data_IF_195833432763
#
_entry.id   IF_195833432763
#
_cell.length_a   1.000
_cell.length_b   1.000
_cell.length_c   1.000
_cell.angle_alpha   90.00
_cell.angle_beta   90.00
_cell.angle_gamma   90.00
#
_symmetry.space_group_name_H-M   'P 1'
#
loop_
_entity.id
_entity.type
_entity.pdbx_description
1 polymer ?
2 non-polymer ?
3 water ?
#
# COMPACT_ATOMS: atom_id res chain seq x y z
N UNK A 7 9.20 -5.88 25.49
CA UNK A 7 8.76 -4.54 25.14
C UNK A 7 7.25 -4.35 25.41
N UNK A 8 6.82 -3.09 25.52
CA UNK A 8 5.42 -2.80 25.81
C UNK A 8 4.60 -2.95 24.54
N UNK A 9 3.63 -3.87 24.50
CA UNK A 9 2.86 -4.05 23.27
C UNK A 9 2.08 -2.79 22.94
N UNK A 10 2.08 -2.42 21.65
CA UNK A 10 1.34 -1.25 21.20
C UNK A 10 -0.10 -1.33 21.66
N UNK A 11 -0.71 -0.15 21.86
CA UNK A 11 -2.12 -0.07 22.22
C UNK A 11 -2.97 0.53 21.11
N UNK A 12 -2.39 0.76 19.88
CA UNK A 12 -3.21 1.38 18.85
C UNK A 12 -4.19 0.38 18.26
N UNK A 13 -5.45 0.79 18.04
CA UNK A 13 -6.42 -0.12 17.42
C UNK A 13 -6.04 -0.41 15.97
N UNK A 14 -5.98 -1.70 15.65
CA UNK A 14 -5.59 -2.16 14.32
C UNK A 14 -6.42 -3.39 13.98
N UNK A 15 -6.58 -3.63 12.68
CA UNK A 15 -7.29 -4.83 12.24
C UNK A 15 -6.82 -5.23 10.86
N UNK A 16 -6.72 -6.53 10.62
CA UNK A 16 -6.45 -7.06 9.26
C UNK A 16 -7.30 -8.30 9.09
N UNK A 17 -8.41 -8.19 8.36
CA UNK A 17 -9.31 -9.32 8.16
C UNK A 17 -9.20 -9.79 6.71
N UNK A 18 -9.49 -11.07 6.51
CA UNK A 18 -9.24 -11.69 5.22
C UNK A 18 -10.53 -12.34 4.71
N UNK A 19 -10.61 -12.48 3.40
CA UNK A 19 -11.79 -13.11 2.84
C UNK A 19 -11.81 -14.57 3.28
N UNK A 20 -12.98 -15.02 3.70
CA UNK A 20 -13.19 -16.42 3.99
C UNK A 20 -13.06 -17.23 2.73
N UNK A 21 -12.02 -18.05 2.57
CA UNK A 21 -11.86 -18.81 1.33
C UNK A 21 -12.85 -19.97 1.20
N UNK A 22 -13.52 -20.38 2.29
CA UNK A 22 -14.54 -21.43 2.25
C UNK A 22 -15.86 -20.96 1.63
N UNK A 23 -16.09 -19.65 1.60
CA UNK A 23 -17.41 -19.09 1.28
C UNK A 23 -17.43 -18.56 -0.15
N UNK A 24 -17.29 -19.47 -1.11
CA UNK A 24 -17.41 -19.09 -2.51
C UNK A 24 -18.77 -18.43 -2.81
N UNK A 25 -18.77 -17.61 -3.86
CA UNK A 25 -19.96 -16.84 -4.17
C UNK A 25 -20.29 -15.74 -3.19
N UNK A 26 -19.42 -15.48 -2.21
CA UNK A 26 -19.65 -14.54 -1.13
C UNK A 26 -18.34 -13.87 -0.78
N UNK A 27 -18.43 -12.71 -0.13
CA UNK A 27 -17.28 -12.00 0.42
C UNK A 27 -17.50 -11.83 1.91
N UNK A 28 -16.94 -12.74 2.70
CA UNK A 28 -17.14 -12.74 4.14
C UNK A 28 -15.80 -12.53 4.81
N UNK A 29 -15.72 -11.51 5.65
CA UNK A 29 -14.48 -11.16 6.32
C UNK A 29 -14.29 -11.96 7.61
N UNK A 30 -13.06 -12.45 7.84
CA UNK A 30 -12.75 -13.24 9.04
C UNK A 30 -11.54 -12.67 9.76
N UNK A 31 -11.58 -12.63 11.09
CA UNK A 31 -10.35 -12.48 11.87
C UNK A 31 -9.93 -13.78 12.52
N UNK A 32 -10.82 -14.78 12.56
CA UNK A 32 -10.48 -16.11 13.04
C UNK A 32 -10.01 -16.93 11.83
N UNK A 33 -8.79 -16.63 11.42
CA UNK A 33 -8.14 -17.23 10.29
C UNK A 33 -6.66 -16.93 10.47
N UNK A 34 -5.81 -17.83 10.01
CA UNK A 34 -4.37 -17.61 10.06
C UNK A 34 -4.01 -16.22 9.53
N UNK A 35 -3.17 -15.50 10.30
CA UNK A 35 -2.56 -14.25 9.85
C UNK A 35 -3.62 -13.17 9.61
N UNK A 36 -4.63 -13.15 10.47
CA UNK A 36 -5.63 -12.10 10.49
C UNK A 36 -5.82 -11.72 11.95
N UNK A 37 -6.38 -10.53 12.20
CA UNK A 37 -6.37 -10.10 13.60
C UNK A 37 -7.25 -8.89 13.83
N UNK A 38 -7.58 -8.71 15.11
CA UNK A 38 -8.19 -7.53 15.72
C UNK A 38 -7.36 -7.23 16.95
N UNK A 39 -7.06 -5.97 17.21
CA UNK A 39 -6.34 -5.63 18.42
C UNK A 39 -6.86 -4.31 18.99
N UNK A 40 -6.82 -4.20 20.33
CA UNK A 40 -7.02 -2.92 21.00
C UNK A 40 -8.41 -2.34 20.71
N UNK A 41 -9.44 -3.20 20.77
CA UNK A 41 -10.82 -2.78 20.75
C UNK A 41 -11.51 -2.83 19.40
N UNK A 42 -10.82 -3.09 18.30
CA UNK A 42 -11.52 -3.20 17.03
C UNK A 42 -12.31 -4.50 17.02
N UNK A 43 -13.58 -4.43 16.60
CA UNK A 43 -14.38 -5.63 16.48
C UNK A 43 -14.75 -5.87 15.02
N UNK A 44 -15.10 -7.13 14.74
CA UNK A 44 -15.69 -7.55 13.47
C UNK A 44 -17.08 -8.09 13.79
N UNK A 45 -18.12 -7.42 13.31
CA UNK A 45 -19.50 -7.74 13.62
C UNK A 45 -20.39 -7.49 12.40
N UNK A 46 -21.18 -8.51 12.01
CA UNK A 46 -22.04 -8.45 10.83
C UNK A 46 -21.23 -8.01 9.60
N UNK A 47 -20.06 -8.62 9.46
CA UNK A 47 -19.18 -8.45 8.33
C UNK A 47 -18.63 -7.01 8.23
N UNK A 48 -18.63 -6.26 9.34
CA UNK A 48 -18.21 -4.87 9.39
C UNK A 48 -17.17 -4.65 10.47
N UNK A 49 -16.19 -3.80 10.19
CA UNK A 49 -15.22 -3.41 11.20
C UNK A 49 -15.76 -2.25 12.04
N UNK A 50 -15.52 -2.32 13.35
CA UNK A 50 -16.11 -1.39 14.30
C UNK A 50 -14.99 -0.71 15.08
N UNK A 51 -14.99 0.61 15.02
CA UNK A 51 -13.91 1.48 15.48
C UNK A 51 -14.12 1.81 16.95
N UNK A 52 -13.16 1.54 17.82
CA UNK A 52 -13.40 1.67 19.26
C UNK A 52 -13.17 3.08 19.78
N UNK A 53 -12.45 3.91 19.03
CA UNK A 53 -12.14 5.24 19.53
C UNK A 53 -11.86 6.17 18.36
N UNK A 54 -12.04 7.47 18.62
CA UNK A 54 -11.99 8.53 17.62
C UNK A 54 -10.56 8.86 17.21
N UNK A 55 -10.42 9.23 15.94
CA UNK A 55 -9.19 9.79 15.42
C UNK A 55 -9.02 9.45 13.96
N UNK A 56 -7.81 9.74 13.46
CA UNK A 56 -7.45 9.41 12.09
C UNK A 56 -7.05 7.95 11.96
N UNK A 57 -7.57 7.29 10.96
CA UNK A 57 -7.21 5.91 10.71
C UNK A 57 -6.80 5.76 9.27
N UNK A 58 -5.79 4.94 9.04
CA UNK A 58 -5.61 4.35 7.73
C UNK A 58 -6.58 3.19 7.54
N UNK A 59 -7.34 3.22 6.45
CA UNK A 59 -8.05 2.07 5.92
C UNK A 59 -7.32 1.62 4.67
N UNK A 60 -7.10 0.31 4.53
CA UNK A 60 -6.47 -0.27 3.35
C UNK A 60 -7.17 -1.58 3.01
N UNK A 61 -7.10 -1.97 1.73
CA UNK A 61 -7.85 -3.14 1.29
C UNK A 61 -7.52 -3.49 -0.15
N UNK A 62 -7.65 -4.78 -0.47
CA UNK A 62 -7.44 -5.30 -1.82
C UNK A 62 -8.47 -6.39 -2.07
N UNK A 63 -9.11 -6.34 -3.23
CA UNK A 63 -9.83 -7.51 -3.73
C UNK A 63 -9.20 -7.88 -5.06
N UNK A 64 -9.15 -9.18 -5.32
CA UNK A 64 -8.54 -9.67 -6.55
C UNK A 64 -9.63 -10.35 -7.35
N UNK A 65 -9.73 -9.99 -8.63
CA UNK A 65 -10.69 -10.57 -9.53
C UNK A 65 -9.98 -11.41 -10.60
N UNK A 66 -10.67 -12.43 -11.10
CA UNK A 66 -10.12 -13.28 -12.15
C UNK A 66 -11.23 -13.83 -13.02
N UNK A 67 -11.03 -13.81 -14.33
CA UNK A 67 -11.99 -14.41 -15.24
C UNK A 67 -11.31 -15.19 -16.35
N UNK A 68 -12.08 -16.11 -16.94
CA UNK A 68 -11.65 -16.92 -18.08
C UNK A 68 -12.12 -16.26 -19.38
N UNK A 69 -11.20 -15.69 -20.13
CA UNK A 69 -11.60 -14.97 -21.33
C UNK A 69 -12.55 -13.82 -20.98
N UNK A 70 -13.22 -13.33 -22.02
CA UNK A 70 -14.11 -12.19 -21.83
C UNK A 70 -15.51 -12.47 -22.35
N UNK A 71 -16.54 -12.29 -21.52
CA UNK A 71 -17.91 -12.63 -21.92
C UNK A 71 -18.54 -11.58 -22.82
N UNK A 72 -19.70 -11.95 -23.37
CA UNK A 72 -20.52 -11.07 -24.18
C UNK A 72 -20.91 -9.80 -23.42
N UNK A 73 -21.72 -9.95 -22.36
CA UNK A 73 -22.14 -8.80 -21.56
C UNK A 73 -20.92 -8.16 -20.89
N UNK A 74 -20.71 -6.86 -21.14
CA UNK A 74 -19.56 -6.13 -20.61
C UNK A 74 -19.53 -6.14 -19.09
N UNK A 75 -18.36 -6.37 -18.52
CA UNK A 75 -18.17 -6.52 -17.09
C UNK A 75 -17.62 -5.22 -16.52
N UNK A 76 -18.22 -4.77 -15.41
CA UNK A 76 -17.65 -3.76 -14.53
C UNK A 76 -17.48 -4.38 -13.15
N UNK A 77 -16.28 -4.22 -12.58
CA UNK A 77 -15.98 -4.66 -11.22
C UNK A 77 -15.95 -3.43 -10.31
N UNK A 78 -16.64 -3.50 -9.17
CA UNK A 78 -16.62 -2.38 -8.23
C UNK A 78 -16.17 -2.85 -6.86
N UNK A 79 -15.45 -1.99 -6.17
CA UNK A 79 -15.02 -2.25 -4.80
C UNK A 79 -15.23 -0.95 -4.03
N UNK A 80 -15.93 -1.04 -2.90
CA UNK A 80 -16.44 0.13 -2.19
C UNK A 80 -16.23 -0.03 -0.70
N UNK A 81 -15.75 1.04 -0.07
CA UNK A 81 -15.59 1.07 1.37
C UNK A 81 -16.51 2.15 1.90
N UNK A 82 -17.43 1.78 2.81
CA UNK A 82 -18.43 2.70 3.29
C UNK A 82 -18.45 2.71 4.82
N UNK A 83 -19.20 3.64 5.38
CA UNK A 83 -19.07 4.01 6.78
C UNK A 83 -20.45 4.35 7.34
N UNK A 84 -20.89 3.60 8.36
CA UNK A 84 -22.12 3.87 9.11
C UNK A 84 -21.73 4.49 10.46
N UNK A 85 -22.16 5.72 10.69
CA UNK A 85 -21.83 6.46 11.92
C UNK A 85 -22.98 6.37 12.93
N UNK A 86 -22.64 6.24 14.22
CA UNK A 86 -23.66 6.23 15.27
C UNK A 86 -24.61 7.43 15.15
N UNK A 87 -24.06 8.59 14.83
CA UNK A 87 -24.91 9.76 14.71
C UNK A 87 -25.64 9.84 13.38
N UNK A 88 -25.38 8.93 12.44
CA UNK A 88 -25.95 9.02 11.10
C UNK A 88 -25.95 7.64 10.47
N UNK A 89 -26.88 6.78 10.89
CA UNK A 89 -26.75 5.35 10.65
C UNK A 89 -27.32 4.95 9.29
N UNK A 90 -26.69 5.47 8.25
CA UNK A 90 -26.86 4.97 6.90
C UNK A 90 -25.50 5.01 6.21
N UNK A 91 -25.38 4.22 5.15
CA UNK A 91 -24.08 4.03 4.52
C UNK A 91 -23.65 5.29 3.77
N UNK A 92 -22.45 5.76 4.09
CA UNK A 92 -21.76 6.78 3.32
C UNK A 92 -20.51 6.13 2.76
N UNK A 93 -20.37 6.14 1.43
CA UNK A 93 -19.15 5.68 0.78
C UNK A 93 -17.98 6.62 1.12
N UNK A 94 -16.88 6.06 1.59
CA UNK A 94 -15.65 6.84 1.74
C UNK A 94 -14.72 6.71 0.55
N UNK A 95 -14.61 5.49 -0.02
CA UNK A 95 -13.74 5.19 -1.14
C UNK A 95 -14.46 4.26 -2.09
N UNK A 96 -14.23 4.44 -3.40
CA UNK A 96 -14.71 3.46 -4.36
C UNK A 96 -13.81 3.48 -5.59
N UNK A 97 -13.84 2.35 -6.31
CA UNK A 97 -13.04 2.15 -7.51
C UNK A 97 -13.75 1.13 -8.39
N UNK A 98 -13.60 1.29 -9.70
CA UNK A 98 -14.19 0.38 -10.67
C UNK A 98 -13.13 0.05 -11.71
N UNK A 99 -13.37 -1.06 -12.40
CA UNK A 99 -12.46 -1.53 -13.44
C UNK A 99 -13.22 -2.35 -14.45
N UNK A 100 -13.06 -2.01 -15.72
CA UNK A 100 -13.49 -2.85 -16.83
C UNK A 100 -12.39 -3.86 -17.14
N UNK A 101 -12.51 -5.11 -16.70
CA UNK A 101 -11.43 -6.07 -16.99
C UNK A 101 -11.31 -6.42 -18.46
N UNK A 102 -12.30 -6.09 -19.30
CA UNK A 102 -12.41 -6.65 -20.64
C UNK A 102 -12.58 -5.52 -21.65
N UNK A 103 -11.69 -5.47 -22.65
CA UNK A 103 -11.75 -4.46 -23.71
C UNK A 103 -12.63 -4.91 -24.87
N UNK A 104 -12.57 -6.18 -25.28
CA UNK A 104 -13.50 -6.74 -26.26
C UNK A 104 -13.87 -8.16 -25.86
N UNK A 105 -15.05 -8.61 -26.32
CA UNK A 105 -15.47 -10.00 -26.12
C UNK A 105 -14.46 -10.94 -26.77
N UNK A 106 -14.18 -12.05 -26.09
CA UNK A 106 -13.11 -12.93 -26.59
C UNK A 106 -13.54 -13.60 -27.89
N UNK A 107 -12.79 -13.42 -28.99
CA UNK A 107 -13.09 -13.97 -30.32
C UNK A 107 -13.29 -15.48 -30.33
N UNK A 113 -7.92 -17.99 -21.93
CA UNK A 113 -6.89 -17.13 -21.34
C UNK A 113 -7.38 -16.30 -20.13
N UNK A 114 -6.82 -16.56 -18.96
CA UNK A 114 -7.25 -15.84 -17.75
C UNK A 114 -6.73 -14.40 -17.67
N UNK A 115 -7.54 -13.56 -17.06
CA UNK A 115 -7.12 -12.21 -16.69
C UNK A 115 -7.24 -12.03 -15.18
N UNK A 116 -6.37 -11.18 -14.63
CA UNK A 116 -6.35 -10.90 -13.20
C UNK A 116 -6.42 -9.39 -12.97
N UNK A 117 -7.32 -8.97 -12.10
CA UNK A 117 -7.52 -7.55 -11.80
C UNK A 117 -7.59 -7.33 -10.30
N UNK A 118 -6.52 -6.87 -9.68
CA UNK A 118 -6.63 -6.42 -8.29
C UNK A 118 -7.17 -5.01 -8.24
N UNK A 119 -8.08 -4.76 -7.31
CA UNK A 119 -8.46 -3.40 -6.96
C UNK A 119 -7.86 -3.12 -5.58
N UNK A 120 -7.03 -2.09 -5.49
CA UNK A 120 -6.53 -1.59 -4.21
C UNK A 120 -7.33 -0.36 -3.83
N UNK A 121 -7.63 -0.24 -2.55
CA UNK A 121 -8.52 0.82 -2.09
C UNK A 121 -8.25 1.12 -0.63
N UNK A 122 -7.79 2.35 -0.36
CA UNK A 122 -7.45 2.78 0.98
C UNK A 122 -7.21 4.28 1.04
N UNK A 123 -7.14 4.79 2.26
CA UNK A 123 -7.03 6.22 2.48
C UNK A 123 -6.98 6.49 3.96
N UNK A 124 -6.88 7.78 4.30
CA UNK A 124 -6.80 8.24 5.68
C UNK A 124 -8.04 9.08 5.98
N UNK A 125 -8.75 8.74 7.06
CA UNK A 125 -10.04 9.33 7.37
C UNK A 125 -10.20 9.54 8.87
N UNK A 126 -10.91 10.61 9.22
CA UNK A 126 -11.35 10.84 10.59
C UNK A 126 -12.53 9.92 10.90
N UNK A 127 -12.35 9.01 11.85
CA UNK A 127 -13.39 8.08 12.22
C UNK A 127 -13.88 8.38 13.63
N UNK A 128 -15.12 8.01 13.90
CA UNK A 128 -15.71 8.23 15.22
C UNK A 128 -15.93 6.90 15.93
N UNK A 129 -15.83 6.94 17.24
CA UNK A 129 -16.13 5.77 18.05
C UNK A 129 -17.49 5.19 17.65
N UNK A 130 -17.52 3.86 17.48
CA UNK A 130 -18.68 3.13 17.04
C UNK A 130 -18.93 3.13 15.54
N UNK A 131 -18.08 3.81 14.75
CA UNK A 131 -18.20 3.75 13.30
C UNK A 131 -18.16 2.30 12.82
N UNK A 132 -18.99 2.01 11.82
CA UNK A 132 -19.07 0.69 11.19
C UNK A 132 -18.57 0.80 9.76
N UNK A 133 -17.57 0.00 9.43
CA UNK A 133 -16.89 0.09 8.14
C UNK A 133 -17.11 -1.20 7.36
N UNK A 134 -17.64 -1.06 6.16
CA UNK A 134 -17.85 -2.22 5.30
C UNK A 134 -17.05 -2.09 4.01
N UNK A 135 -16.57 -3.23 3.51
CA UNK A 135 -15.82 -3.36 2.27
C UNK A 135 -16.53 -4.37 1.37
N UNK A 136 -17.16 -3.89 0.29
CA UNK A 136 -18.04 -4.74 -0.50
C UNK A 136 -17.75 -4.62 -1.99
N UNK A 137 -18.12 -5.68 -2.73
CA UNK A 137 -17.89 -5.76 -4.17
C UNK A 137 -19.20 -6.11 -4.83
N UNK A 138 -19.27 -5.88 -6.14
CA UNK A 138 -20.46 -6.20 -6.90
C UNK A 138 -20.41 -7.57 -7.56
N UNK A 139 -19.26 -8.23 -7.66
CA UNK A 139 -19.13 -9.44 -8.48
C UNK A 139 -18.40 -10.56 -7.75
N UNK A 140 -18.97 -11.08 -6.67
CA UNK A 140 -18.27 -12.15 -5.93
C UNK A 140 -18.02 -13.41 -6.74
N UNK A 141 -18.77 -13.61 -7.83
CA UNK A 141 -18.49 -14.73 -8.72
C UNK A 141 -17.15 -14.59 -9.44
N UNK A 142 -16.59 -13.37 -9.54
CA UNK A 142 -15.26 -13.15 -10.12
C UNK A 142 -14.14 -13.04 -9.09
N UNK A 143 -14.50 -12.97 -7.80
CA UNK A 143 -13.53 -12.90 -6.73
C UNK A 143 -12.64 -14.14 -6.72
N UNK A 144 -11.38 -14.00 -6.28
CA UNK A 144 -10.45 -15.13 -6.31
C UNK A 144 -9.80 -15.40 -4.95
N UNK A 145 -10.07 -16.58 -4.38
CA UNK A 145 -9.50 -17.04 -3.10
C UNK A 145 -8.58 -18.25 -3.25
N UNK A 146 -8.07 -18.52 -4.46
CA UNK A 146 -7.31 -19.75 -4.70
C UNK A 146 -6.11 -19.88 -3.76
N UNK A 147 -5.68 -18.77 -3.17
CA UNK A 147 -4.52 -18.70 -2.32
C UNK A 147 -4.79 -17.62 -1.28
N UNK A 148 -4.21 -17.79 -0.10
CA UNK A 148 -4.39 -16.75 0.90
C UNK A 148 -3.68 -15.47 0.48
N UNK A 149 -4.12 -14.35 1.09
CA UNK A 149 -3.44 -13.09 0.95
C UNK A 149 -3.87 -12.24 -0.21
N UNK A 150 -4.88 -12.65 -0.99
CA UNK A 150 -5.33 -11.92 -2.17
C UNK A 150 -6.45 -10.92 -1.88
N UNK A 151 -7.10 -11.03 -0.72
CA UNK A 151 -8.33 -10.29 -0.42
C UNK A 151 -8.33 -10.00 1.08
N UNK A 152 -8.25 -8.73 1.44
CA UNK A 152 -8.06 -8.35 2.82
C UNK A 152 -8.59 -6.94 3.01
N UNK A 153 -8.75 -6.56 4.27
CA UNK A 153 -9.44 -5.33 4.64
C UNK A 153 -8.90 -4.95 6.00
N UNK A 154 -8.33 -3.76 6.16
CA UNK A 154 -7.69 -3.42 7.42
C UNK A 154 -7.75 -1.96 7.75
N UNK A 155 -7.59 -1.67 9.05
CA UNK A 155 -7.49 -0.31 9.54
C UNK A 155 -6.36 -0.24 10.55
N UNK A 156 -5.75 0.92 10.62
CA UNK A 156 -4.61 1.18 11.50
C UNK A 156 -4.81 2.59 12.05
N UNK A 157 -4.94 2.71 13.37
CA UNK A 157 -5.11 4.04 13.95
C UNK A 157 -3.81 4.82 13.82
N UNK A 158 -3.91 6.08 13.41
CA UNK A 158 -2.74 6.95 13.28
C UNK A 158 -2.20 7.45 14.62
N UNK B 8 16.51 9.44 22.90
CA UNK B 8 16.78 8.01 23.08
C UNK B 8 16.26 7.23 21.86
N UNK B 9 17.19 6.62 21.10
CA UNK B 9 16.79 5.82 19.94
C UNK B 9 15.77 4.73 20.26
N UNK B 10 14.92 4.46 19.28
CA UNK B 10 13.92 3.41 19.45
C UNK B 10 14.58 2.04 19.46
N UNK B 11 14.08 1.15 20.31
CA UNK B 11 14.47 -0.25 20.24
C UNK B 11 13.50 -1.07 19.39
N UNK B 12 12.66 -0.43 18.60
CA UNK B 12 11.75 -1.18 17.74
C UNK B 12 12.53 -1.94 16.67
N UNK B 13 12.39 -3.26 16.57
CA UNK B 13 12.93 -3.96 15.40
C UNK B 13 12.35 -3.38 14.12
N UNK B 14 13.22 -3.01 13.19
CA UNK B 14 12.82 -2.46 11.90
C UNK B 14 13.77 -2.95 10.83
N UNK B 15 13.32 -2.85 9.58
CA UNK B 15 14.20 -3.06 8.43
C UNK B 15 13.64 -2.32 7.23
N UNK B 16 14.53 -1.87 6.35
CA UNK B 16 14.12 -1.38 5.04
C UNK B 16 15.20 -1.76 4.03
N UNK B 17 14.89 -2.69 3.14
CA UNK B 17 15.87 -3.23 2.22
C UNK B 17 15.41 -2.96 0.80
N UNK B 18 16.39 -2.85 -0.10
CA UNK B 18 16.17 -2.40 -1.48
C UNK B 18 16.73 -3.42 -2.46
N UNK B 19 16.14 -3.46 -3.64
CA UNK B 19 16.49 -4.48 -4.62
C UNK B 19 17.77 -4.11 -5.38
N UNK B 20 18.59 -5.12 -5.63
CA UNK B 20 19.84 -5.03 -6.37
C UNK B 20 19.57 -4.79 -7.85
N UNK B 21 19.85 -3.60 -8.39
CA UNK B 21 19.54 -3.38 -9.82
C UNK B 21 20.34 -4.29 -10.74
N UNK B 22 21.56 -4.66 -10.38
CA UNK B 22 22.38 -5.50 -11.23
C UNK B 22 22.30 -6.97 -10.88
N UNK B 23 21.45 -7.34 -9.93
CA UNK B 23 21.09 -8.76 -9.77
C UNK B 23 20.13 -9.11 -10.91
N UNK B 24 20.69 -9.61 -12.00
CA UNK B 24 19.86 -10.02 -13.13
C UNK B 24 19.29 -11.41 -12.86
N UNK B 25 18.05 -11.62 -13.31
CA UNK B 25 17.39 -12.90 -13.10
C UNK B 25 16.82 -13.15 -11.71
N UNK B 26 17.06 -12.25 -10.74
CA UNK B 26 16.50 -12.42 -9.39
C UNK B 26 16.12 -11.08 -8.77
N UNK B 27 15.22 -11.16 -7.80
CA UNK B 27 14.88 -10.04 -6.93
C UNK B 27 15.65 -10.23 -5.63
N UNK B 28 16.72 -9.46 -5.47
CA UNK B 28 17.64 -9.66 -4.36
C UNK B 28 17.64 -8.41 -3.49
N UNK B 29 17.37 -8.60 -2.20
CA UNK B 29 17.37 -7.53 -1.22
C UNK B 29 18.75 -7.25 -0.64
N UNK B 30 19.01 -5.97 -0.38
CA UNK B 30 20.26 -5.50 0.18
C UNK B 30 19.96 -4.56 1.32
N UNK B 31 20.78 -4.62 2.38
CA UNK B 31 20.77 -3.58 3.39
C UNK B 31 21.94 -2.60 3.30
N UNK B 32 23.06 -2.98 2.68
CA UNK B 32 24.28 -2.15 2.72
C UNK B 32 24.29 -1.14 1.56
N UNK B 33 23.31 -0.25 1.62
CA UNK B 33 23.02 0.73 0.57
C UNK B 33 22.45 1.97 1.26
N UNK B 34 22.50 3.11 0.57
CA UNK B 34 22.04 4.35 1.19
C UNK B 34 20.54 4.30 1.47
N UNK B 35 20.16 4.76 2.66
CA UNK B 35 18.74 4.84 3.05
C UNK B 35 18.07 3.46 3.09
N UNK B 36 18.81 2.47 3.60
CA UNK B 36 18.34 1.11 3.81
C UNK B 36 18.92 0.66 5.14
N UNK B 37 18.17 -0.20 5.86
CA UNK B 37 18.67 -0.52 7.20
C UNK B 37 18.09 -1.82 7.75
N UNK B 38 18.84 -2.39 8.68
CA UNK B 38 18.43 -3.42 9.64
C UNK B 38 18.76 -2.89 11.03
N UNK B 39 17.78 -2.85 11.91
CA UNK B 39 18.04 -2.32 13.24
C UNK B 39 17.32 -3.16 14.27
N UNK B 40 17.84 -3.08 15.50
CA UNK B 40 17.21 -3.66 16.69
C UNK B 40 16.85 -5.13 16.48
N UNK B 41 17.80 -5.86 15.93
CA UNK B 41 17.74 -7.30 15.92
C UNK B 41 17.21 -7.93 14.65
N UNK B 42 16.69 -7.17 13.69
CA UNK B 42 16.24 -7.78 12.45
C UNK B 42 17.44 -8.17 11.60
N UNK B 43 17.44 -9.40 11.08
CA UNK B 43 18.52 -9.90 10.24
C UNK B 43 18.03 -10.09 8.81
N UNK B 44 18.97 -10.02 7.87
CA UNK B 44 18.70 -10.39 6.49
C UNK B 44 19.51 -11.65 6.17
N UNK B 45 18.83 -12.79 6.11
CA UNK B 45 19.50 -14.07 5.87
C UNK B 45 18.84 -14.75 4.68
N UNK B 46 19.64 -15.17 3.70
CA UNK B 46 19.14 -15.93 2.55
C UNK B 46 17.95 -15.24 1.90
N UNK B 47 18.06 -13.91 1.76
CA UNK B 47 17.09 -13.04 1.11
C UNK B 47 15.77 -12.92 1.86
N UNK B 48 15.76 -13.21 3.16
CA UNK B 48 14.55 -13.16 3.97
C UNK B 48 14.76 -12.28 5.19
N UNK B 49 13.76 -11.47 5.53
CA UNK B 49 13.82 -10.72 6.78
C UNK B 49 13.46 -11.65 7.94
N UNK B 50 14.34 -11.73 8.94
CA UNK B 50 14.16 -12.61 10.09
C UNK B 50 13.73 -11.80 11.31
N UNK B 51 12.60 -12.17 11.90
CA UNK B 51 11.96 -11.37 12.95
C UNK B 51 12.61 -11.69 14.28
N UNK B 52 12.95 -10.71 15.11
CA UNK B 52 13.72 -11.02 16.31
C UNK B 52 12.88 -11.24 17.56
N UNK B 53 11.67 -10.69 17.59
CA UNK B 53 10.85 -10.80 18.77
C UNK B 53 9.38 -10.77 18.34
N UNK B 54 8.51 -11.33 19.17
CA UNK B 54 7.12 -11.43 18.75
C UNK B 54 6.39 -10.11 18.99
N UNK B 55 5.42 -9.81 18.13
CA UNK B 55 4.59 -8.65 18.35
C UNK B 55 3.79 -8.31 17.12
N UNK B 56 3.15 -7.14 17.18
CA UNK B 56 2.50 -6.55 16.03
C UNK B 56 3.53 -5.82 15.17
N UNK B 57 3.49 -6.08 13.87
CA UNK B 57 4.41 -5.49 12.91
C UNK B 57 3.65 -4.95 11.73
N UNK B 58 4.03 -3.77 11.25
CA UNK B 58 3.75 -3.43 9.87
C UNK B 58 4.73 -4.18 8.98
N UNK B 59 4.25 -4.60 7.82
CA UNK B 59 5.06 -5.28 6.81
C UNK B 59 4.67 -4.71 5.46
N UNK B 60 5.65 -4.40 4.63
CA UNK B 60 5.30 -3.70 3.40
C UNK B 60 6.31 -4.00 2.32
N UNK B 61 5.88 -3.92 1.06
CA UNK B 61 6.80 -4.11 -0.06
C UNK B 61 6.32 -3.39 -1.32
N UNK B 62 7.27 -2.81 -2.08
CA UNK B 62 7.00 -2.20 -3.38
C UNK B 62 7.86 -2.84 -4.47
N UNK B 63 7.23 -3.12 -5.61
CA UNK B 63 7.94 -3.49 -6.83
C UNK B 63 7.33 -2.62 -7.92
N UNK B 64 8.15 -2.28 -8.92
CA UNK B 64 7.68 -1.51 -10.07
C UNK B 64 8.00 -2.30 -11.34
N UNK B 65 6.97 -2.66 -12.08
CA UNK B 65 7.14 -3.36 -13.34
C UNK B 65 7.00 -2.39 -14.50
N UNK B 66 7.67 -2.71 -15.61
CA UNK B 66 7.59 -1.94 -16.84
C UNK B 66 7.67 -2.88 -18.04
N UNK B 67 6.85 -2.61 -19.05
CA UNK B 67 6.95 -3.30 -20.31
C UNK B 67 7.05 -2.32 -21.45
N UNK B 68 7.62 -2.79 -22.56
CA UNK B 68 7.73 -2.01 -23.80
C UNK B 68 6.55 -2.43 -24.68
N UNK B 69 5.45 -1.68 -24.59
CA UNK B 69 4.23 -2.08 -25.25
C UNK B 69 3.65 -3.37 -24.71
N UNK B 70 2.63 -3.85 -25.42
CA UNK B 70 1.88 -5.06 -25.05
C UNK B 70 1.92 -6.06 -26.19
N UNK B 71 2.99 -6.87 -26.27
CA UNK B 71 3.11 -7.79 -27.41
C UNK B 71 2.08 -8.88 -27.37
N UNK B 72 1.61 -9.20 -26.17
CA UNK B 72 0.67 -10.28 -25.93
C UNK B 72 -0.29 -9.83 -24.83
N UNK B 73 -1.52 -10.33 -24.91
CA UNK B 73 -2.47 -10.08 -23.83
C UNK B 73 -2.22 -10.95 -22.60
N UNK B 74 -1.24 -11.85 -22.64
CA UNK B 74 -1.13 -12.95 -21.69
C UNK B 74 -0.08 -12.77 -20.59
N UNK B 75 0.78 -11.75 -20.66
CA UNK B 75 1.77 -11.54 -19.61
C UNK B 75 1.09 -11.36 -18.25
N UNK B 76 1.50 -12.17 -17.26
CA UNK B 76 1.02 -12.05 -15.89
C UNK B 76 2.15 -11.57 -14.98
N UNK B 77 1.79 -10.75 -13.99
CA UNK B 77 2.72 -10.19 -12.99
C UNK B 77 2.31 -10.61 -11.60
N UNK B 78 3.26 -11.07 -10.78
CA UNK B 78 2.95 -11.42 -9.40
C UNK B 78 3.94 -10.80 -8.42
N UNK B 79 3.42 -10.48 -7.23
CA UNK B 79 4.19 -9.92 -6.14
C UNK B 79 3.59 -10.43 -4.84
N UNK B 80 4.39 -11.12 -4.02
CA UNK B 80 3.89 -11.83 -2.86
C UNK B 80 4.83 -11.63 -1.67
N UNK B 81 4.27 -11.27 -0.51
CA UNK B 81 4.95 -11.34 0.78
C UNK B 81 4.53 -12.63 1.49
N UNK B 82 5.52 -13.36 2.01
CA UNK B 82 5.36 -14.67 2.61
C UNK B 82 5.92 -14.64 4.03
N UNK B 83 5.40 -15.58 4.85
CA UNK B 83 5.80 -15.80 6.24
C UNK B 83 6.05 -17.29 6.45
N UNK B 84 7.10 -17.59 7.20
CA UNK B 84 7.44 -18.94 7.65
C UNK B 84 7.63 -18.84 9.16
N UNK B 85 6.69 -19.38 9.92
CA UNK B 85 6.80 -19.38 11.37
C UNK B 85 7.58 -20.59 11.87
N UNK B 86 8.43 -20.37 12.87
CA UNK B 86 9.36 -21.39 13.33
C UNK B 86 8.62 -22.64 13.79
N UNK B 87 7.45 -22.46 14.40
CA UNK B 87 6.75 -23.61 14.96
C UNK B 87 6.15 -24.48 13.87
N UNK B 88 5.61 -23.86 12.81
CA UNK B 88 4.87 -24.61 11.80
C UNK B 88 5.74 -25.08 10.66
N UNK B 89 6.87 -24.40 10.42
CA UNK B 89 7.79 -24.74 9.33
C UNK B 89 7.06 -24.77 7.98
N UNK B 90 6.06 -23.91 7.80
CA UNK B 90 5.36 -23.82 6.53
C UNK B 90 5.41 -22.39 5.99
N UNK B 91 5.26 -22.26 4.68
CA UNK B 91 5.42 -20.98 3.98
C UNK B 91 4.05 -20.52 3.46
N UNK B 92 3.51 -19.48 4.09
CA UNK B 92 2.18 -18.96 3.76
C UNK B 92 2.28 -17.52 3.25
N UNK B 93 1.49 -17.21 2.23
CA UNK B 93 1.32 -15.83 1.78
C UNK B 93 0.51 -15.04 2.79
N UNK B 94 1.05 -13.89 3.20
CA UNK B 94 0.34 -12.82 3.89
C UNK B 94 -0.31 -11.84 2.93
N UNK B 95 0.36 -11.55 1.81
CA UNK B 95 -0.08 -10.53 0.87
C UNK B 95 0.36 -10.91 -0.53
N UNK B 96 -0.57 -10.95 -1.48
CA UNK B 96 -0.21 -11.43 -2.82
C UNK B 96 -1.11 -10.80 -3.86
N UNK B 97 -0.49 -10.38 -4.95
CA UNK B 97 -1.20 -9.73 -6.03
C UNK B 97 -0.80 -10.38 -7.35
N UNK B 98 -1.78 -10.52 -8.22
CA UNK B 98 -1.61 -11.03 -9.56
C UNK B 98 -2.32 -10.04 -10.48
N UNK B 99 -1.66 -9.68 -11.59
CA UNK B 99 -2.07 -8.56 -12.41
C UNK B 99 -1.89 -8.91 -13.89
N UNK B 100 -2.92 -8.66 -14.70
CA UNK B 100 -2.78 -8.63 -16.16
C UNK B 100 -2.47 -7.22 -16.66
N UNK B 101 -1.22 -6.89 -16.94
CA UNK B 101 -0.90 -5.53 -17.40
C UNK B 101 -1.45 -5.19 -18.79
N UNK B 102 -1.73 -6.17 -19.65
CA UNK B 102 -2.05 -5.92 -21.05
C UNK B 102 -3.44 -6.46 -21.37
N UNK B 103 -4.37 -5.56 -21.63
CA UNK B 103 -5.73 -5.98 -21.98
C UNK B 103 -5.84 -6.29 -23.47
N UNK B 104 -5.39 -5.37 -24.33
CA UNK B 104 -5.35 -5.54 -25.78
C UNK B 104 -3.91 -5.54 -26.29
N UNK B 105 -3.63 -6.41 -27.25
CA UNK B 105 -2.29 -6.46 -27.85
C UNK B 105 -1.97 -5.14 -28.57
N UNK B 106 -0.72 -4.70 -28.46
CA UNK B 106 -0.30 -3.44 -29.11
C UNK B 106 0.26 -3.66 -30.52
N UNK B 112 4.22 1.01 -29.89
CA UNK B 112 4.51 0.21 -28.70
C UNK B 112 5.10 1.07 -27.60
N UNK B 113 4.20 1.76 -26.80
CA UNK B 113 4.51 2.71 -25.74
C UNK B 113 4.73 2.00 -24.41
N UNK B 114 5.60 2.53 -23.56
CA UNK B 114 5.96 1.82 -22.33
C UNK B 114 4.87 1.92 -21.27
N UNK B 115 4.63 0.82 -20.56
CA UNK B 115 3.65 0.77 -19.47
C UNK B 115 4.35 0.52 -18.15
N UNK B 116 3.70 0.94 -17.06
CA UNK B 116 4.23 0.78 -15.72
C UNK B 116 3.18 0.22 -14.78
N UNK B 117 3.57 -0.70 -13.91
CA UNK B 117 2.67 -1.22 -12.87
C UNK B 117 3.38 -1.21 -11.53
N UNK B 118 3.10 -0.26 -10.68
CA UNK B 118 3.62 -0.33 -9.32
C UNK B 118 2.70 -1.17 -8.45
N UNK B 119 3.25 -2.10 -7.68
CA UNK B 119 2.46 -2.86 -6.72
C UNK B 119 3.05 -2.57 -5.34
N UNK B 120 2.28 -1.87 -4.51
CA UNK B 120 2.59 -1.68 -3.10
C UNK B 120 1.69 -2.61 -2.27
N UNK B 121 2.31 -3.37 -1.36
CA UNK B 121 1.57 -4.25 -0.47
C UNK B 121 1.96 -3.95 0.98
N UNK B 122 0.98 -3.78 1.84
CA UNK B 122 1.27 -3.58 3.25
C UNK B 122 0.10 -3.98 4.15
N UNK B 123 0.44 -4.25 5.40
CA UNK B 123 -0.55 -4.44 6.45
C UNK B 123 0.12 -4.67 7.78
N UNK B 124 -0.71 -4.87 8.81
CA UNK B 124 -0.26 -5.16 10.17
C UNK B 124 -0.49 -6.63 10.47
N UNK B 125 0.48 -7.28 11.14
CA UNK B 125 0.36 -8.71 11.43
C UNK B 125 0.93 -9.07 12.79
N UNK B 126 0.44 -10.18 13.34
CA UNK B 126 1.04 -10.80 14.50
C UNK B 126 2.17 -11.69 14.04
N UNK B 127 3.39 -11.43 14.50
CA UNK B 127 4.53 -12.24 14.11
C UNK B 127 5.22 -12.82 15.33
N UNK B 128 5.95 -13.92 15.13
CA UNK B 128 6.62 -14.64 16.20
C UNK B 128 8.14 -14.56 16.05
N UNK B 129 8.83 -14.68 17.17
CA UNK B 129 10.29 -14.68 17.18
C UNK B 129 10.81 -15.74 16.24
N UNK B 130 11.69 -15.36 15.33
CA UNK B 130 12.24 -16.33 14.41
C UNK B 130 11.47 -16.56 13.14
N UNK B 131 10.30 -15.93 12.96
CA UNK B 131 9.64 -15.91 11.65
C UNK B 131 10.62 -15.43 10.56
N UNK B 132 10.42 -15.93 9.34
CA UNK B 132 11.14 -15.45 8.18
C UNK B 132 10.12 -14.92 7.19
N UNK B 133 10.31 -13.67 6.76
CA UNK B 133 9.47 -13.07 5.75
C UNK B 133 10.24 -12.97 4.44
N UNK B 134 9.56 -13.25 3.35
CA UNK B 134 10.16 -13.10 2.04
C UNK B 134 9.23 -12.26 1.19
N UNK B 135 9.83 -11.55 0.25
CA UNK B 135 9.10 -10.74 -0.70
C UNK B 135 9.60 -11.14 -2.08
N UNK B 136 8.69 -11.65 -2.92
CA UNK B 136 9.07 -12.33 -4.16
C UNK B 136 8.17 -11.90 -5.31
N UNK B 137 8.71 -12.02 -6.53
CA UNK B 137 7.98 -11.76 -7.75
C UNK B 137 8.25 -12.90 -8.72
N UNK B 138 7.43 -12.97 -9.78
CA UNK B 138 7.60 -13.99 -10.80
C UNK B 138 8.51 -13.55 -11.94
N UNK B 139 8.61 -12.24 -12.25
CA UNK B 139 9.33 -11.75 -13.42
C UNK B 139 10.32 -10.64 -13.05
N UNK B 140 11.51 -11.00 -12.55
CA UNK B 140 12.49 -9.95 -12.23
C UNK B 140 12.92 -9.16 -13.47
N UNK B 141 12.84 -9.79 -14.65
CA UNK B 141 13.21 -9.11 -15.88
C UNK B 141 12.33 -7.90 -16.16
N UNK B 142 11.09 -7.88 -15.67
CA UNK B 142 10.18 -6.76 -15.85
C UNK B 142 10.37 -5.66 -14.79
N UNK B 143 11.28 -5.84 -13.84
CA UNK B 143 11.53 -4.83 -12.82
C UNK B 143 12.16 -3.59 -13.42
N UNK B 144 11.83 -2.43 -12.86
CA UNK B 144 12.44 -1.19 -13.30
C UNK B 144 13.28 -0.58 -12.19
N UNK B 145 14.50 -0.15 -12.55
CA UNK B 145 15.46 0.46 -11.63
C UNK B 145 15.95 1.81 -12.14
N UNK B 146 15.09 2.57 -12.84
CA UNK B 146 15.53 3.83 -13.44
C UNK B 146 15.96 4.84 -12.37
N UNK B 147 15.14 5.00 -11.32
CA UNK B 147 15.45 5.81 -10.16
C UNK B 147 15.55 4.92 -8.92
N UNK B 148 16.08 5.49 -7.85
CA UNK B 148 16.13 4.82 -6.56
C UNK B 148 14.75 4.84 -5.89
N UNK B 149 14.59 3.99 -4.88
CA UNK B 149 13.34 3.94 -4.11
C UNK B 149 12.16 3.35 -4.84
N UNK B 150 12.38 2.45 -5.80
CA UNK B 150 11.27 1.88 -6.56
C UNK B 150 10.97 0.43 -6.21
N UNK B 151 11.88 -0.24 -5.51
CA UNK B 151 11.74 -1.65 -5.18
C UNK B 151 12.27 -1.84 -3.76
N UNK B 152 11.37 -2.09 -2.81
CA UNK B 152 11.79 -2.18 -1.43
C UNK B 152 10.88 -3.14 -0.63
N UNK B 153 11.34 -3.46 0.58
CA UNK B 153 10.78 -4.51 1.41
C UNK B 153 11.15 -4.16 2.84
N UNK B 154 10.15 -3.98 3.72
CA UNK B 154 10.45 -3.63 5.10
C UNK B 154 9.43 -4.14 6.09
N UNK B 155 9.78 -4.00 7.38
CA UNK B 155 8.89 -4.29 8.50
C UNK B 155 9.16 -3.26 9.59
N UNK B 156 8.12 -2.94 10.35
CA UNK B 156 8.23 -1.97 11.43
C UNK B 156 7.42 -2.50 12.61
N UNK B 157 8.08 -2.86 13.70
CA UNK B 157 7.34 -3.20 14.92
C UNK B 157 6.50 -2.02 15.36
N UNK B 158 5.23 -2.27 15.67
CA UNK B 158 4.33 -1.23 16.15
C UNK B 158 4.61 -0.91 17.61
N UNK C 10 1.26 12.47 23.55
CA UNK C 10 2.46 11.81 23.00
C UNK C 10 3.52 12.82 22.56
N UNK C 11 4.80 12.51 22.80
CA UNK C 11 5.89 13.42 22.48
C UNK C 11 6.50 13.16 21.12
N UNK C 12 6.24 12.01 20.52
CA UNK C 12 6.93 11.62 19.30
C UNK C 12 6.61 12.62 18.18
N UNK C 13 7.60 13.10 17.45
CA UNK C 13 7.33 13.92 16.26
C UNK C 13 6.35 13.21 15.32
N UNK C 14 5.45 14.00 14.73
CA UNK C 14 4.37 13.47 13.93
C UNK C 14 3.83 14.59 13.04
N UNK C 15 3.40 14.21 11.85
CA UNK C 15 2.82 15.14 10.90
C UNK C 15 1.92 14.37 9.97
N UNK C 16 0.75 14.93 9.69
CA UNK C 16 -0.11 14.47 8.62
C UNK C 16 -0.65 15.74 7.98
N UNK C 17 -0.20 16.04 6.76
CA UNK C 17 -0.68 17.19 6.02
C UNK C 17 -1.40 16.71 4.78
N UNK C 18 -2.26 17.56 4.25
CA UNK C 18 -3.07 17.26 3.07
C UNK C 18 -2.85 18.34 2.03
N UNK C 19 -3.31 18.08 0.83
CA UNK C 19 -3.18 19.08 -0.23
C UNK C 19 -4.26 20.14 -0.07
N UNK C 20 -4.02 21.28 -0.69
CA UNK C 20 -5.09 22.26 -0.83
C UNK C 20 -6.22 21.69 -1.71
N UNK C 23 -6.05 25.40 -4.35
CA UNK C 23 -4.84 25.92 -4.99
C UNK C 23 -4.80 25.55 -6.48
N UNK C 24 -3.83 26.10 -7.22
CA UNK C 24 -3.83 26.02 -8.69
C UNK C 24 -2.51 25.48 -9.23
N UNK C 25 -2.57 24.29 -9.84
CA UNK C 25 -1.44 23.73 -10.56
C UNK C 25 -0.22 23.38 -9.73
N UNK C 26 -0.41 23.07 -8.45
CA UNK C 26 0.70 22.74 -7.58
C UNK C 26 0.23 21.72 -6.57
N UNK C 27 1.17 21.10 -5.87
CA UNK C 27 0.85 20.21 -4.77
C UNK C 27 1.40 20.90 -3.52
N UNK C 28 0.57 21.73 -2.89
CA UNK C 28 0.97 22.47 -1.70
C UNK C 28 0.35 21.82 -0.46
N UNK C 29 1.19 21.49 0.51
CA UNK C 29 0.77 20.82 1.72
C UNK C 29 0.31 21.84 2.76
N UNK C 30 -0.79 21.51 3.44
CA UNK C 30 -1.41 22.36 4.46
C UNK C 30 -1.51 21.59 5.78
N UNK C 31 -1.28 22.26 6.89
CA UNK C 31 -1.45 21.63 8.20
C UNK C 31 -2.85 21.79 8.75
N UNK C 32 -3.60 22.80 8.30
CA UNK C 32 -5.01 22.97 8.71
C UNK C 32 -5.88 21.80 8.25
N UNK C 35 -8.60 17.60 8.44
CA UNK C 35 -8.25 16.27 8.94
C UNK C 35 -6.74 16.05 8.89
N UNK C 36 -5.99 16.91 9.59
CA UNK C 36 -4.53 16.94 9.51
C UNK C 36 -3.93 17.08 10.90
N UNK C 37 -2.60 16.89 10.97
CA UNK C 37 -1.86 16.98 12.22
C UNK C 37 -0.47 17.52 11.92
N UNK C 38 0.20 18.01 12.97
CA UNK C 38 1.53 18.64 12.88
C UNK C 38 2.04 18.99 14.26
N UNK C 39 2.63 18.02 14.98
CA UNK C 39 2.94 18.20 16.39
C UNK C 39 4.41 17.92 16.69
N UNK C 40 4.77 18.23 17.94
CA UNK C 40 5.96 17.71 18.58
C UNK C 40 7.23 17.98 17.78
N UNK C 41 7.37 19.23 17.31
CA UNK C 41 8.62 19.68 16.73
C UNK C 41 8.72 19.56 15.22
N UNK C 42 7.77 18.91 14.54
CA UNK C 42 7.80 18.88 13.08
C UNK C 42 7.29 20.21 12.53
N UNK C 43 7.96 20.72 11.50
CA UNK C 43 7.61 21.99 10.90
C UNK C 43 7.36 21.82 9.41
N UNK C 44 6.36 22.51 8.89
CA UNK C 44 6.08 22.52 7.47
C UNK C 44 6.64 23.82 6.88
N UNK C 45 7.85 23.75 6.34
CA UNK C 45 8.55 24.92 5.78
C UNK C 45 8.85 24.68 4.30
N UNK C 46 8.44 25.63 3.45
CA UNK C 46 8.76 25.60 2.02
C UNK C 46 8.23 24.33 1.37
N UNK C 47 7.03 23.91 1.78
CA UNK C 47 6.30 22.75 1.26
C UNK C 47 6.99 21.42 1.58
N UNK C 48 7.99 21.44 2.46
CA UNK C 48 8.74 20.26 2.87
C UNK C 48 8.61 20.11 4.39
N UNK C 49 8.72 18.88 4.89
CA UNK C 49 8.68 18.63 6.33
C UNK C 49 10.10 18.60 6.88
N UNK C 50 10.32 19.30 8.00
CA UNK C 50 11.65 19.41 8.61
C UNK C 50 11.72 18.49 9.81
N UNK C 51 12.74 17.64 9.86
CA UNK C 51 12.80 16.65 10.94
C UNK C 51 13.44 17.32 12.16
N UNK C 52 12.77 17.28 13.32
CA UNK C 52 13.29 17.99 14.50
C UNK C 52 14.31 17.21 15.31
N UNK C 53 14.61 15.96 14.96
CA UNK C 53 15.52 15.19 15.80
C UNK C 53 15.90 13.89 15.11
N UNK C 54 17.20 13.58 15.16
CA UNK C 54 17.73 12.38 14.54
C UNK C 54 17.04 11.14 15.10
N UNK C 55 16.61 10.24 14.22
CA UNK C 55 15.96 9.03 14.67
C UNK C 55 15.32 8.29 13.51
N UNK C 56 14.54 7.27 13.87
CA UNK C 56 13.80 6.45 12.93
C UNK C 56 12.42 7.04 12.70
N UNK C 57 12.00 7.07 11.44
CA UNK C 57 10.70 7.61 11.08
C UNK C 57 10.03 6.71 10.06
N UNK C 58 8.73 6.48 10.26
CA UNK C 58 7.90 5.96 9.20
C UNK C 58 7.40 7.14 8.35
N UNK C 59 7.62 7.05 7.05
CA UNK C 59 7.25 8.09 6.10
C UNK C 59 6.25 7.48 5.13
N UNK C 60 5.19 8.21 4.79
CA UNK C 60 4.18 7.64 3.91
C UNK C 60 3.49 8.73 3.10
N UNK C 61 2.88 8.33 1.98
CA UNK C 61 2.08 9.27 1.18
C UNK C 61 1.09 8.52 0.30
N UNK C 62 0.09 9.26 -0.17
CA UNK C 62 -0.77 8.83 -1.28
C UNK C 62 -1.15 10.07 -2.07
N UNK C 63 -1.11 9.96 -3.39
CA UNK C 63 -1.64 10.96 -4.28
C UNK C 63 -2.61 10.27 -5.21
N UNK C 64 -3.61 11.02 -5.67
CA UNK C 64 -4.60 10.49 -6.60
C UNK C 64 -4.64 11.38 -7.84
N UNK C 65 -4.46 10.74 -8.99
CA UNK C 65 -4.58 11.36 -10.29
C UNK C 65 -5.94 11.05 -10.88
N UNK C 66 -6.43 11.98 -11.71
CA UNK C 66 -7.68 11.78 -12.45
C UNK C 66 -7.53 12.40 -13.83
N UNK C 67 -8.39 11.95 -14.74
CA UNK C 67 -8.47 12.46 -16.08
C UNK C 67 -9.70 11.93 -16.76
N UNK C 68 -9.95 12.42 -17.97
CA UNK C 68 -11.06 11.97 -18.79
C UNK C 68 -10.49 11.53 -20.11
N UNK C 69 -10.67 10.26 -20.45
CA UNK C 69 -10.15 9.73 -21.69
C UNK C 69 -8.64 9.82 -21.72
N UNK C 70 -8.09 9.38 -22.85
CA UNK C 70 -6.66 9.24 -23.04
C UNK C 70 -6.20 10.17 -24.17
N UNK C 71 -5.35 11.14 -23.86
CA UNK C 71 -4.81 12.03 -24.91
C UNK C 71 -3.85 11.31 -25.85
N UNK C 72 -3.40 12.06 -26.85
CA UNK C 72 -2.49 11.55 -27.89
C UNK C 72 -1.02 11.69 -27.50
N UNK C 73 -0.70 12.59 -26.57
CA UNK C 73 0.59 12.56 -25.92
C UNK C 73 0.54 11.55 -24.78
N UNK C 74 1.58 10.72 -24.67
CA UNK C 74 1.62 9.63 -23.71
C UNK C 74 2.08 10.15 -22.35
N UNK C 75 1.17 10.15 -21.38
CA UNK C 75 1.42 10.77 -20.08
C UNK C 75 1.95 9.73 -19.10
N UNK C 76 3.05 10.07 -18.40
CA UNK C 76 3.55 9.26 -17.30
C UNK C 76 3.34 9.99 -15.99
N UNK C 77 2.79 9.29 -14.99
CA UNK C 77 2.50 9.87 -13.70
C UNK C 77 3.56 9.40 -12.72
N UNK C 78 4.25 10.33 -12.05
CA UNK C 78 5.22 9.92 -11.06
C UNK C 78 4.94 10.61 -9.75
N UNK C 79 5.40 9.97 -8.68
CA UNK C 79 5.25 10.51 -7.35
C UNK C 79 6.43 10.06 -6.52
N UNK C 80 7.00 10.97 -5.75
CA UNK C 80 8.30 10.71 -5.15
C UNK C 80 8.43 11.44 -3.83
N UNK C 81 8.95 10.75 -2.83
CA UNK C 81 9.35 11.35 -1.57
C UNK C 81 10.88 11.43 -1.56
N UNK C 82 11.43 12.61 -1.25
CA UNK C 82 12.87 12.87 -1.29
C UNK C 82 13.41 13.30 0.06
N UNK C 83 14.67 12.94 0.31
CA UNK C 83 15.41 13.37 1.49
C UNK C 83 16.37 14.50 1.10
N UNK C 84 16.32 15.61 1.85
CA UNK C 84 17.17 16.77 1.63
C UNK C 84 18.06 16.92 2.86
N UNK C 85 19.34 16.62 2.71
CA UNK C 85 20.25 16.46 3.86
C UNK C 85 20.43 17.76 4.66
N UNK C 86 20.58 17.60 5.98
CA UNK C 86 20.79 18.70 6.91
C UNK C 86 22.11 19.42 6.64
N UNK C 90 22.02 18.10 -0.88
CA UNK C 90 21.67 17.22 -1.99
C UNK C 90 20.28 16.60 -1.77
N UNK C 91 19.65 16.12 -2.84
CA UNK C 91 18.28 15.61 -2.79
C UNK C 91 18.29 14.17 -3.33
N UNK C 92 17.65 13.24 -2.60
CA UNK C 92 17.71 11.81 -2.95
C UNK C 92 16.33 11.16 -2.81
N UNK C 93 15.96 10.37 -3.82
CA UNK C 93 14.76 9.54 -3.77
C UNK C 93 14.81 8.56 -2.61
N UNK C 94 13.78 8.60 -1.75
CA UNK C 94 13.58 7.54 -0.78
C UNK C 94 12.53 6.53 -1.24
N UNK C 95 11.48 7.03 -1.91
CA UNK C 95 10.29 6.28 -2.29
C UNK C 95 9.81 6.86 -3.60
N UNK C 96 9.56 6.02 -4.61
CA UNK C 96 9.17 6.59 -5.90
C UNK C 96 8.45 5.53 -6.73
N UNK C 97 7.47 5.97 -7.51
CA UNK C 97 6.74 5.04 -8.36
C UNK C 97 6.14 5.80 -9.53
N UNK C 98 5.75 5.02 -10.54
CA UNK C 98 5.32 5.54 -11.83
C UNK C 98 4.11 4.76 -12.30
N UNK C 99 3.14 5.45 -12.89
CA UNK C 99 1.98 4.81 -13.52
C UNK C 99 1.80 5.34 -14.93
N UNK C 100 1.22 4.50 -15.78
CA UNK C 100 0.87 4.86 -17.15
C UNK C 100 -0.63 4.67 -17.32
N UNK C 101 -1.43 5.73 -17.24
CA UNK C 101 -2.89 5.55 -17.26
C UNK C 101 -3.46 5.06 -18.60
N UNK C 102 -2.72 5.12 -19.72
CA UNK C 102 -3.29 4.77 -21.03
C UNK C 102 -2.48 3.77 -21.86
N UNK C 112 -14.61 8.92 -24.29
CA UNK C 112 -13.74 9.75 -23.44
C UNK C 112 -14.06 9.53 -21.95
N UNK C 113 -13.78 8.31 -21.46
CA UNK C 113 -14.20 7.86 -20.13
C UNK C 113 -13.22 8.33 -19.06
N UNK C 114 -13.72 8.70 -17.87
CA UNK C 114 -12.82 9.13 -16.80
C UNK C 114 -12.08 7.96 -16.16
N UNK C 115 -10.87 8.27 -15.63
CA UNK C 115 -9.99 7.30 -15.00
C UNK C 115 -9.36 7.88 -13.74
N UNK C 116 -9.03 6.99 -12.80
CA UNK C 116 -8.52 7.36 -11.48
C UNK C 116 -7.32 6.48 -11.15
N UNK C 117 -6.26 7.08 -10.63
CA UNK C 117 -5.03 6.33 -10.39
C UNK C 117 -4.32 6.91 -9.18
N UNK C 118 -4.34 6.20 -8.05
CA UNK C 118 -3.53 6.61 -6.90
C UNK C 118 -2.13 6.01 -7.00
N UNK C 119 -1.23 6.55 -6.19
CA UNK C 119 0.10 5.97 -5.99
C UNK C 119 0.40 5.97 -4.51
N UNK C 120 0.85 4.81 -4.01
CA UNK C 120 1.14 4.57 -2.59
C UNK C 120 2.63 4.57 -2.32
N UNK C 121 3.06 5.23 -1.25
CA UNK C 121 4.45 5.18 -0.81
C UNK C 121 4.52 5.01 0.70
N UNK C 122 5.55 4.32 1.20
CA UNK C 122 5.71 4.16 2.63
C UNK C 122 6.90 3.32 3.06
N UNK C 123 7.60 3.73 4.12
CA UNK C 123 8.74 2.97 4.60
C UNK C 123 9.38 3.65 5.79
N UNK C 124 10.32 2.91 6.42
CA UNK C 124 11.02 3.38 7.62
C UNK C 124 12.43 3.81 7.22
N UNK C 125 12.91 4.89 7.83
CA UNK C 125 14.14 5.56 7.39
C UNK C 125 14.85 6.21 8.56
N UNK C 126 16.16 5.99 8.67
CA UNK C 126 16.98 6.68 9.65
C UNK C 126 17.27 8.07 9.13
N UNK C 127 16.82 9.09 9.86
CA UNK C 127 16.91 10.48 9.44
C UNK C 127 17.71 11.30 10.45
N UNK C 128 18.29 12.38 9.96
CA UNK C 128 19.09 13.26 10.80
C UNK C 128 18.28 14.52 11.15
N UNK C 129 18.55 15.05 12.34
CA UNK C 129 17.89 16.27 12.76
C UNK C 129 18.21 17.40 11.80
N UNK C 130 17.16 17.98 11.23
CA UNK C 130 17.31 19.03 10.27
C UNK C 130 17.19 18.59 8.83
N UNK C 131 16.99 17.30 8.57
CA UNK C 131 16.69 16.92 7.21
C UNK C 131 15.30 17.43 6.85
N UNK C 132 15.07 17.58 5.56
CA UNK C 132 13.77 17.93 5.02
C UNK C 132 13.28 16.77 4.15
N UNK C 133 11.96 16.70 3.99
CA UNK C 133 11.34 15.66 3.18
C UNK C 133 10.32 16.30 2.24
N UNK C 134 10.42 15.96 0.96
CA UNK C 134 9.48 16.43 -0.04
C UNK C 134 8.66 15.26 -0.55
N UNK C 135 7.42 15.55 -0.95
CA UNK C 135 6.55 14.61 -1.63
C UNK C 135 5.99 15.33 -2.84
N UNK C 136 6.34 14.88 -4.04
CA UNK C 136 6.02 15.65 -5.24
C UNK C 136 5.50 14.74 -6.34
N UNK C 137 4.71 15.32 -7.22
CA UNK C 137 4.26 14.67 -8.44
C UNK C 137 4.78 15.48 -9.62
N UNK C 138 4.86 14.84 -10.78
CA UNK C 138 5.39 15.53 -11.95
C UNK C 138 4.31 16.20 -12.79
N UNK C 139 3.03 15.87 -12.58
CA UNK C 139 1.93 16.39 -13.38
C UNK C 139 0.81 16.89 -12.47
N UNK C 140 1.01 18.01 -11.78
CA UNK C 140 -0.07 18.56 -10.93
C UNK C 140 -1.37 18.80 -11.67
N UNK C 141 -1.33 18.92 -13.01
CA UNK C 141 -2.54 19.10 -13.80
C UNK C 141 -3.42 17.85 -13.84
N UNK C 142 -2.93 16.71 -13.39
CA UNK C 142 -3.78 15.53 -13.30
C UNK C 142 -4.19 15.21 -11.88
N UNK C 143 -3.80 16.04 -10.92
CA UNK C 143 -4.16 15.81 -9.53
C UNK C 143 -5.66 15.98 -9.32
N UNK C 144 -6.18 15.25 -8.33
CA UNK C 144 -7.57 15.34 -7.92
C UNK C 144 -7.68 16.11 -6.61
N UNK C 145 -8.86 16.68 -6.36
CA UNK C 145 -9.11 17.33 -5.08
C UNK C 145 -10.54 17.07 -4.60
N UNK C 146 -11.11 15.93 -4.96
CA UNK C 146 -12.43 15.52 -4.50
C UNK C 146 -12.38 14.57 -3.29
N UNK C 147 -11.54 13.53 -3.35
CA UNK C 147 -11.33 12.59 -2.24
C UNK C 147 -10.16 13.10 -1.40
N UNK C 148 -10.48 14.00 -0.46
CA UNK C 148 -9.50 14.47 0.52
C UNK C 148 -8.78 13.31 1.20
N UNK C 149 -9.45 12.13 1.31
CA UNK C 149 -8.85 10.98 1.96
C UNK C 149 -7.70 10.32 1.22
N UNK C 150 -7.35 10.78 0.02
CA UNK C 150 -6.41 10.06 -0.83
C UNK C 150 -5.23 10.89 -1.31
N UNK C 151 -5.07 12.10 -0.79
CA UNK C 151 -3.94 12.97 -1.14
C UNK C 151 -3.36 13.46 0.19
N UNK C 152 -2.22 12.90 0.58
CA UNK C 152 -1.66 13.27 1.87
C UNK C 152 -0.20 12.88 1.94
N UNK C 153 0.44 13.34 3.01
CA UNK C 153 1.87 13.19 3.22
C UNK C 153 2.10 13.26 4.72
N UNK C 154 2.81 12.28 5.29
CA UNK C 154 2.92 12.19 6.73
C UNK C 154 4.17 11.48 7.21
N UNK C 155 4.50 11.75 8.48
CA UNK C 155 5.60 11.08 9.18
C UNK C 155 5.21 10.84 10.63
N UNK C 156 5.87 9.85 11.22
CA UNK C 156 5.74 9.56 12.65
C UNK C 156 7.09 9.04 13.11
N UNK C 157 7.58 9.58 14.23
CA UNK C 157 8.80 9.09 14.85
C UNK C 157 8.51 7.83 15.65
N UNK C 158 9.35 6.83 15.45
CA UNK C 158 9.17 5.53 16.07
C UNK C 158 9.38 5.60 17.59
#
# INVERSE_FOLDING_TARGET
SVRSSSRTPSDKPVAHVVANPQAEGQLQWLNRRANALLANGVELRDNQLVVPSEGLYLIYSQVLFKGQGCPSTHVLLTHTISRIAVSYQTKVNLLSAIKSPCQRETPEGAEAKPWYEPIYLGGVFQLEKGDRLSAEINRPDYLDFAESGQVYFGIIAL
SVRSSSRTPSDKPVAHVVANPQAEGQLQWLNRRANALLANGVELRDNQLVVPSEGLYLIYSQVLFKGQGCPSTHVLLTHTISRIAVSYQTKVNLLSAIKSPCQRETPEGAEAKPWYEPIYLGGVFQLEKGDRLSAEINRPDYLDFAESGQVYFGIIAL
SVRSSSRTPSDKPVAHVVANPQAEGQLQWLNRRANALLANGVELRDNQLVVPSEGLYLIYSQVLFKGQGCPSTHVLLTHTISRIAVSYQTKVNLLSAIKSPCQRETPEGAEAKPWYEPIYLGGVFQLEKGDRLSAEINRPDYLDFAESGQVYFGIIAL
#
